data_IF_129750603775
#
_entry.id   IF_129750603775
#
_cell.length_a   1.000
_cell.length_b   1.000
_cell.length_c   1.000
_cell.angle_alpha   90.00
_cell.angle_beta   90.00
_cell.angle_gamma   90.00
#
_symmetry.space_group_name_H-M   'P 1'
#
loop_
_entity.id
_entity.type
_entity.pdbx_description
1 polymer ?
#
# COMPACT_ATOMS: atom_id res chain seq x y z
N UNK A 1 -9.93 4.37 11.25
CA UNK A 1 -9.77 4.33 10.12
C UNK A 1 -9.87 3.12 8.67
N UNK A 2 -8.30 2.94 9.42
CA UNK A 2 -8.62 1.06 8.26
C UNK A 2 -9.78 0.11 8.40
N UNK A 3 -10.22 0.22 9.45
CA UNK A 3 -11.47 -0.77 10.02
C UNK A 3 -12.75 -0.01 9.90
N UNK A 4 -12.49 0.90 10.44
CA UNK A 4 -13.94 1.99 9.55
C UNK A 4 -14.10 2.16 7.86
N UNK A 5 -13.06 2.21 7.35
CA UNK A 5 -12.87 2.53 5.89
C UNK A 5 -13.11 1.39 5.01
N UNK A 6 -12.50 0.19 5.84
CA UNK A 6 -12.24 -1.51 5.18
C UNK A 6 -11.23 -0.96 4.13
N UNK A 7 -9.93 -0.56 4.50
CA UNK A 7 -8.71 -0.26 3.77
C UNK A 7 -7.39 -0.93 4.64
N UNK A 8 -6.73 -1.76 3.67
CA UNK A 8 -5.93 -2.95 4.05
C UNK A 8 -4.08 -2.28 4.60
N UNK A 9 -4.31 -0.78 3.87
CA UNK A 9 -2.99 0.11 4.04
C UNK A 9 -3.07 1.26 4.74
N UNK A 10 -2.40 2.34 4.70
CA UNK A 10 -2.68 3.67 4.94
C UNK A 10 -0.89 4.10 4.88
N UNK A 11 -0.95 5.05 4.01
CA UNK A 11 0.16 5.80 4.40
C UNK A 11 0.40 6.66 4.86
N UNK A 12 1.49 7.11 5.31
CA UNK A 12 2.52 7.88 6.55
C UNK A 12 3.07 9.12 5.71
N UNK A 13 2.50 10.37 5.44
CA UNK A 13 3.18 11.26 5.01
C UNK A 13 3.59 12.50 5.67
N UNK A 14 4.66 13.22 5.26
CA UNK A 14 5.51 14.78 5.55
C UNK A 14 5.65 15.60 4.66
N UNK A 15 4.94 16.61 5.19
CA UNK A 15 5.60 17.92 4.14
C UNK A 15 5.12 17.12 2.55
N UNK A 16 4.22 16.35 1.99
CA UNK A 16 3.65 15.78 0.77
C UNK A 16 4.98 14.69 0.68
N UNK A 17 5.25 14.20 1.59
CA UNK A 17 6.36 12.51 1.02
C UNK A 17 6.02 11.79 1.62
N UNK A 18 5.89 10.56 1.06
CA UNK A 18 5.47 9.22 1.26
C UNK A 18 6.71 9.01 2.41
N UNK A 19 6.64 8.98 4.06
CA UNK A 19 8.03 8.75 4.87
C UNK A 19 7.37 7.01 5.51
N UNK A 20 6.22 6.54 4.63
CA UNK A 20 6.21 4.98 5.08
C UNK A 20 5.10 4.73 4.81
N UNK A 21 4.47 3.30 5.05
CA UNK A 21 3.18 2.93 4.28
C UNK A 21 3.42 2.17 5.86
N UNK A 22 1.59 1.79 6.10
CA UNK A 22 1.36 0.89 7.38
C UNK A 22 0.20 0.03 6.98
N UNK A 23 0.71 -1.39 7.23
CA UNK A 23 -0.66 -2.26 6.77
C UNK A 23 -1.21 -3.23 7.79
N UNK A 24 -2.18 -4.16 7.22
CA UNK A 24 -2.88 -4.66 8.54
C UNK A 24 -1.94 -5.64 8.82
N UNK A 25 -0.84 -6.42 7.81
CA UNK A 25 0.76 -6.84 8.79
C UNK A 25 1.14 -6.56 9.44
N UNK A 26 1.37 -5.16 9.40
CA UNK A 26 1.71 -3.91 10.33
C UNK A 26 1.00 -4.30 11.39
N UNK A 27 0.00 -4.21 12.08
CA UNK A 27 -1.14 -4.34 13.11
C UNK A 27 -0.92 -5.47 13.47
N UNK A 28 -1.09 -7.06 12.47
CA UNK A 28 -0.80 -8.00 13.09
C UNK A 28 0.35 -8.47 13.95
N UNK A 29 1.61 -7.97 13.12
CA UNK A 29 3.06 -8.53 13.73
C UNK A 29 3.49 -7.86 14.76
N UNK A 30 3.16 -6.52 14.52
CA UNK A 30 4.38 -5.56 15.68
C UNK A 30 3.33 -5.00 16.67
N UNK A 31 1.77 -5.18 16.49
CA UNK A 31 1.02 -4.62 18.02
C UNK A 31 0.64 -5.84 18.35
N UNK A 32 1.05 -6.87 18.49
CA UNK A 32 0.48 -8.28 18.83
C UNK A 32 1.86 -8.56 19.95
N UNK A 33 2.80 -7.88 19.92
CA UNK A 33 3.37 -8.32 20.81
C UNK A 33 3.63 -7.82 21.96
N UNK A 34 3.06 -6.53 22.55
CA UNK A 34 2.86 -5.96 23.61
C UNK A 34 2.17 -4.29 23.50
N UNK A 35 0.75 -4.76 22.96
CA UNK A 35 -0.53 -4.12 23.02
C UNK A 35 -0.60 -2.44 24.09
N UNK A 36 -0.12 -2.79 25.29
CA UNK A 36 -0.31 -1.84 26.29
C UNK A 36 1.31 -1.08 26.62
N UNK A 37 2.04 -1.19 25.68
CA UNK A 37 3.41 -0.26 25.46
C UNK A 37 3.32 0.42 24.16
N UNK A 38 2.22 0.21 22.84
CA UNK A 38 2.19 0.57 21.98
C UNK A 38 0.99 1.57 21.92
N UNK A 39 0.11 1.37 22.66
CA UNK A 39 -1.04 2.35 22.39
C UNK A 39 -0.37 3.98 22.12
N UNK A 40 0.29 4.30 22.67
CA UNK A 40 0.77 5.68 22.48
C UNK A 40 1.90 6.37 22.11
N UNK A 41 2.57 4.95 20.89
CA UNK A 41 3.80 5.39 20.30
C UNK A 41 2.54 5.65 18.37
N UNK A 42 3.83 6.58 18.36
CA UNK A 42 3.38 6.74 16.83
C UNK A 42 3.65 6.11 15.88
N UNK A 43 2.59 5.90 14.42
CA UNK A 43 2.66 4.82 13.85
C UNK A 43 3.83 4.76 12.71
N UNK A 44 4.92 5.52 13.16
CA UNK A 44 6.15 5.78 12.78
C UNK A 44 7.11 4.54 12.89
N UNK A 45 6.76 4.11 14.23
CA UNK A 45 7.57 3.16 14.89
C UNK A 45 7.13 1.74 14.08
N UNK A 46 5.55 1.65 13.70
CA UNK A 46 5.42 0.37 13.29
C UNK A 46 5.21 0.40 11.78
N UNK A 47 5.13 1.33 11.14
CA UNK A 47 5.31 1.20 9.42
C UNK A 47 6.34 0.51 8.78
N UNK A 48 6.32 0.14 7.54
CA UNK A 48 7.23 -0.24 6.81
C UNK A 48 7.95 1.39 6.24
N UNK A 49 9.29 1.45 6.74
CA UNK A 49 9.76 3.39 6.01
C UNK A 49 10.52 3.02 4.55
N UNK A 50 10.21 4.03 4.27
CA UNK A 50 10.70 4.29 2.74
C UNK A 50 9.75 3.28 1.41
N UNK A 51 8.68 3.10 1.74
CA UNK A 51 8.20 2.17 0.47
C UNK A 51 8.38 2.28 -0.98
N UNK A 52 8.82 1.20 -1.36
CA UNK A 52 8.54 1.01 -2.94
C UNK A 52 7.37 1.90 -4.02
N UNK A 53 7.48 2.94 -4.43
CA UNK A 53 6.86 3.83 -5.36
C UNK A 53 6.85 2.90 -6.19
N UNK A 54 5.53 3.69 -7.43
CA UNK A 54 5.86 3.83 -8.84
C UNK A 54 4.91 5.23 -9.67
N UNK A 55 5.76 5.51 -10.53
CA UNK A 55 5.28 6.60 -11.08
C UNK A 55 3.51 6.61 -11.29
N UNK A 56 2.89 7.63 -11.76
CA UNK A 56 1.77 7.37 -12.16
C UNK A 56 1.78 6.57 -14.02
N UNK A 57 2.52 6.90 -14.63
CA UNK A 57 2.31 6.03 -16.33
C UNK A 57 3.32 4.80 -16.25
N UNK A 58 3.22 4.04 -14.88
CA UNK A 58 3.97 3.09 -14.92
C UNK A 58 2.79 1.89 -14.94
N UNK A 59 3.17 1.17 -16.04
CA UNK A 59 2.69 -0.13 -16.69
C UNK A 59 2.35 -1.34 -15.78
N UNK A 60 0.89 -1.63 -15.11
CA UNK A 60 0.50 -2.46 -14.13
C UNK A 60 1.45 -3.77 -14.16
N UNK A 61 1.84 -3.58 -14.82
CA UNK A 61 2.98 -5.10 -14.89
C UNK A 61 4.27 -5.06 -13.75
N UNK A 62 4.96 -3.94 -14.06
CA UNK A 62 5.91 -3.39 -13.08
C UNK A 62 5.20 -3.64 -11.59
N UNK A 63 4.24 -2.90 -10.83
CA UNK A 63 3.63 -3.13 -9.82
C UNK A 63 2.85 -5.01 -9.55
N UNK A 64 2.58 -5.48 -10.23
CA UNK A 64 2.96 -6.84 -10.15
C UNK A 64 4.14 -7.45 -9.66
N UNK A 65 5.00 -7.43 -10.65
CA UNK A 65 6.59 -8.00 -10.43
C UNK A 65 6.97 -7.37 -9.25
N UNK A 66 6.48 -5.99 -8.44
CA UNK A 66 7.19 -5.63 -7.61
C UNK A 66 6.62 -6.11 -6.20
N UNK A 67 5.24 -6.59 -6.02
CA UNK A 67 4.60 -7.12 -5.68
C UNK A 67 4.69 -8.64 -4.98
N UNK A 68 5.24 -9.25 -6.57
CA UNK A 68 5.47 -10.73 -6.27
C UNK A 68 7.47 -10.33 -5.72
N UNK A 69 8.15 -10.56 -6.00
CA UNK A 69 9.40 -10.04 -5.61
C UNK A 69 9.55 -9.37 -4.15
N UNK A 70 9.06 -8.60 -3.57
CA UNK A 70 8.77 -7.44 -2.71
C UNK A 70 8.21 -8.59 -1.41
N UNK A 71 7.42 -9.23 -1.53
CA UNK A 71 6.26 -10.75 -0.37
C UNK A 71 5.14 -9.29 -0.24
N UNK A 72 5.05 -8.24 -0.68
CA UNK A 72 3.88 -7.37 -0.29
C UNK A 72 2.71 -6.86 -1.62
N UNK A 73 1.56 -6.12 -0.85
CA UNK A 73 0.40 -6.09 -2.08
C UNK A 73 -0.39 -5.00 -2.14
N UNK A 74 0.62 -3.96 -1.89
CA UNK A 74 -0.14 -2.51 -2.44
C UNK A 74 1.09 -1.90 -2.71
N UNK A 75 0.99 -1.15 -3.28
CA UNK A 75 2.21 -0.03 -4.21
C UNK A 75 1.60 1.31 -3.66
N UNK A 76 2.29 2.21 -3.29
CA UNK A 76 2.10 3.72 -3.52
C UNK A 76 2.30 4.28 -4.77
N UNK A 77 1.39 4.86 -5.21
CA UNK A 77 1.59 5.51 -6.72
C UNK A 77 1.94 7.08 -6.41
N UNK A 78 2.97 7.42 -7.13
CA UNK A 78 3.50 9.02 -6.90
C UNK A 78 3.32 9.29 -8.17
N UNK A 79 2.83 11.32 -8.14
CA UNK A 79 3.34 11.99 -9.09
C UNK A 79 4.88 12.66 -9.57
N UNK A 80 4.96 12.90 -10.77
CA UNK A 80 6.67 13.31 -11.17
C UNK A 80 6.90 14.18 -10.59
N UNK A 81 6.56 14.88 -9.27
CA UNK A 81 7.27 15.69 -8.18
C UNK A 81 7.61 14.75 -6.97
N UNK A 82 6.87 13.57 -7.29
CA UNK A 82 7.16 12.50 -6.04
C UNK A 82 6.55 12.39 -4.94
N UNK A 83 4.82 13.71 -5.25
CA UNK A 83 4.08 13.39 -4.25
C UNK A 83 2.92 12.28 -4.16
N UNK A 84 2.34 11.61 -3.44
CA UNK A 84 0.98 10.45 -2.93
C UNK A 84 0.29 10.99 -3.92
N UNK A 85 -0.30 10.43 -4.94
CA UNK A 85 -1.62 10.38 -5.75
C UNK A 85 -2.41 9.44 -5.46
N UNK A 86 -1.66 8.14 -4.86
CA UNK A 86 -3.05 6.72 -4.37
C UNK A 86 -2.43 5.51 -4.21
N UNK A 87 -3.02 4.62 -3.68
CA UNK A 87 -2.63 3.69 -3.72
C UNK A 87 -3.27 2.56 -4.68
N UNK A 88 -2.36 1.43 -5.25
CA UNK A 88 -2.96 0.07 -6.20
C UNK A 88 -2.62 -1.16 -5.15
N UNK A 89 -3.46 -1.98 -5.09
CA UNK A 89 -3.36 -3.27 -4.39
C UNK A 89 -3.24 -4.23 -5.31
N UNK A 90 -2.67 -5.20 -5.48
CA UNK A 90 -3.12 -6.62 -6.10
C UNK A 90 -4.92 -7.42 -6.54
N UNK A 91 -5.47 -6.88 -5.53
CA UNK A 91 -7.16 -7.00 -5.48
C UNK A 91 -7.28 -5.65 -6.53
N UNK A 92 -6.99 -4.71 -6.83
CA UNK A 92 -7.27 -3.30 -7.69
C UNK A 92 -6.98 -4.37 -9.13
N UNK A 93 -5.60 -4.92 -9.15
CA UNK A 93 -4.99 -5.45 -10.16
C UNK A 93 -5.95 -6.89 -11.01
N UNK A 94 -6.38 -7.18 -9.86
CA UNK A 94 -7.06 -8.95 -10.23
C UNK A 94 -8.16 -8.31 -10.99
N UNK A 95 -8.96 -7.60 -10.22
CA UNK A 95 -10.42 -7.01 -10.49
C UNK A 95 -10.36 -6.29 -11.77
N UNK A 96 -9.57 -5.54 -12.02
CA UNK A 96 -9.08 -4.88 -13.21
C UNK A 96 -8.64 -5.84 -14.57
N UNK A 97 -8.01 -6.93 -14.47
CA UNK A 97 -8.18 -8.15 -15.24
C UNK A 97 -9.09 -8.80 -15.91
N UNK A 98 -9.98 -9.38 -14.65
CA UNK A 98 -10.87 -9.69 -14.67
C UNK A 98 -11.84 -9.18 -15.57
N UNK A 99 -12.26 -7.99 -14.90
CA UNK A 99 -12.82 -7.16 -15.45
C UNK A 99 -12.85 -6.78 -17.36
N UNK A 100 -11.62 -6.96 -17.63
CA UNK A 100 -10.82 -6.87 -18.98
C UNK A 100 -11.31 -8.05 -19.87
N UNK A 101 -10.52 -9.41 -19.04
CA UNK A 101 -10.93 -10.75 -19.89
C UNK A 101 -12.65 -11.17 -20.03
N UNK A 102 -13.11 -10.75 -18.81
CA UNK A 102 -14.83 -10.79 -19.47
C UNK A 102 -15.52 -9.98 -20.40
N UNK A 103 -15.07 -9.26 -20.96
CA UNK A 103 -15.21 -8.27 -21.91
C UNK A 103 -14.55 -8.50 -23.20
N UNK A 104 -13.55 -9.58 -23.14
CA UNK A 104 -12.78 -10.07 -24.32
C UNK A 104 -13.44 -11.68 -24.64
N UNK A 105 -14.79 -11.85 -24.18
CA UNK A 105 -15.63 -13.46 -24.82
C UNK A 105 -16.71 -12.66 -25.73
N UNK A 106 -16.90 -11.71 -26.08
CA UNK A 106 -18.25 -11.02 -26.57
C UNK A 106 -17.73 -10.39 -27.94
#
# INVERSE_FOLDING_TARGET
LMVDQSIGCVLVVEEEKIVGIFTERDALYKLNTSFHRFKDQPVSEFMTKEPQSLDLQAKVVFALQRMDLGGFRHIPIVDAEGHPTGIISVRDILRYLTDKLDKSEV
#
